data_IF_665420677737
#
_entry.id   IF_665420677737
#
_cell.length_a   1.000
_cell.length_b   1.000
_cell.length_c   1.000
_cell.angle_alpha   90.00
_cell.angle_beta   90.00
_cell.angle_gamma   90.00
#
_symmetry.space_group_name_H-M   'P 1'
#
loop_
_entity.id
_entity.type
_entity.pdbx_description
1 polymer ?
#
# COMPACT_ATOMS: atom_id res chain seq x y z
N UNK A 1 -31.93 -39.54 9.40
CA UNK A 1 -32.80 -38.22 10.45
C UNK A 1 -32.36 -36.83 9.56
N UNK A 2 -33.23 -36.74 8.71
CA UNK A 2 -33.23 -35.95 7.60
C UNK A 2 -33.77 -34.10 8.18
N UNK A 3 -33.71 -33.01 7.66
CA UNK A 3 -34.54 -31.88 7.81
C UNK A 3 -33.54 -31.08 6.62
N UNK A 4 -33.83 -31.74 5.37
CA UNK A 4 -33.12 -30.28 4.06
C UNK A 4 -34.97 -29.69 3.61
N UNK A 5 -34.81 -28.63 3.24
CA UNK A 5 -35.21 -28.07 2.23
C UNK A 5 -36.47 -27.31 2.44
N UNK A 6 -36.50 -25.86 1.51
CA UNK A 6 -37.91 -24.91 1.49
C UNK A 6 -38.11 -23.97 1.96
N UNK A 7 -38.16 -22.58 2.18
CA UNK A 7 -38.93 -22.48 0.59
C UNK A 7 -38.78 -21.35 0.22
N UNK A 8 -38.68 -20.53 -1.14
CA UNK A 8 -38.70 -19.59 -1.96
C UNK A 8 -40.01 -19.31 -2.76
N UNK A 9 -40.46 -18.66 -2.94
CA UNK A 9 -41.54 -17.96 -4.13
C UNK A 9 -42.98 -17.98 -3.24
N UNK A 10 -43.78 -17.24 -3.21
CA UNK A 10 -44.95 -16.91 -3.85
C UNK A 10 -45.06 -15.42 -4.15
N UNK A 11 -45.35 -14.75 -4.99
CA UNK A 11 -45.41 -13.32 -5.72
C UNK A 11 -46.84 -12.25 -6.02
N UNK A 12 -47.08 -11.71 -5.74
CA UNK A 12 -48.38 -10.40 -5.89
C UNK A 12 -49.20 -10.89 -5.22
N UNK A 13 -50.20 -9.29 -4.47
CA UNK A 13 -50.97 -8.13 -5.27
C UNK A 13 -50.87 -7.18 -3.68
N UNK A 14 -50.85 -6.02 -3.81
CA UNK A 14 -51.61 -4.72 -3.45
C UNK A 14 -50.75 -3.78 -2.86
N UNK A 15 -50.41 -2.63 -3.82
CA UNK A 15 -50.37 -1.24 -3.62
C UNK A 15 -50.19 -0.89 -2.61
N UNK A 16 -49.05 0.23 -2.75
CA UNK A 16 -48.93 1.59 -1.99
C UNK A 16 -47.96 2.13 -0.85
N UNK A 17 -47.65 2.93 -1.23
CA UNK A 17 -46.54 3.78 -0.45
C UNK A 17 -46.21 4.49 0.27
N UNK A 18 -44.70 4.50 0.87
CA UNK A 18 -44.07 4.81 1.73
C UNK A 18 -42.07 4.68 1.26
N UNK A 19 -41.33 5.61 1.09
CA UNK A 19 -39.80 5.69 0.72
C UNK A 19 -39.12 5.25 2.32
N UNK A 20 -38.89 4.21 2.25
CA UNK A 20 -37.80 3.93 3.45
C UNK A 20 -36.22 4.16 2.85
N UNK A 21 -35.96 5.42 3.72
CA UNK A 21 -34.43 5.28 3.47
C UNK A 21 -33.48 4.40 4.33
N UNK A 22 -33.39 3.41 4.32
CA UNK A 22 -32.51 2.62 5.20
C UNK A 22 -30.82 2.58 4.09
N UNK A 23 -30.36 3.81 5.40
CA UNK A 23 -28.91 3.92 5.29
C UNK A 23 -28.61 2.92 5.31
N UNK A 24 -27.74 1.90 4.82
CA UNK A 24 -26.60 0.83 4.96
C UNK A 24 -25.91 1.38 5.77
N UNK A 25 -25.54 1.30 7.05
CA UNK A 25 -24.30 1.79 7.91
C UNK A 25 -23.06 0.07 7.44
N UNK A 26 -22.78 0.21 6.60
CA UNK A 26 -21.24 -0.98 6.68
C UNK A 26 -20.64 -0.30 7.05
N UNK A 27 -19.44 -1.30 8.00
CA UNK A 27 -18.63 -0.41 8.80
C UNK A 27 -17.64 -0.20 7.75
N UNK A 28 -17.23 1.03 7.82
CA UNK A 28 -15.90 1.82 7.51
C UNK A 28 -14.51 1.48 8.20
N UNK A 29 -14.64 0.31 9.35
CA UNK A 29 -13.38 -0.13 9.71
C UNK A 29 -13.21 -0.92 9.11
N UNK A 30 -13.77 -2.39 8.10
CA UNK A 30 -12.88 -2.76 6.79
C UNK A 30 -12.00 -1.88 6.00
N UNK A 31 -12.49 -0.73 5.33
CA UNK A 31 -11.22 -0.13 4.81
C UNK A 31 -10.46 0.22 5.36
N UNK A 32 -9.60 0.15 6.42
CA UNK A 32 -8.71 0.76 6.89
C UNK A 32 -7.57 0.14 6.61
N UNK A 33 -8.08 -1.52 6.40
CA UNK A 33 -7.54 -2.51 6.15
C UNK A 33 -6.23 -2.24 4.80
N UNK A 34 -7.60 -2.10 3.91
CA UNK A 34 -7.17 -1.21 2.31
C UNK A 34 -6.47 -0.04 2.40
N UNK A 35 -6.53 0.91 3.29
CA UNK A 35 -5.90 2.17 3.65
C UNK A 35 -4.79 1.95 3.30
N UNK A 36 -4.24 0.86 4.10
CA UNK A 36 -3.25 0.60 4.34
C UNK A 36 -1.87 0.50 2.99
N UNK A 37 -2.95 -0.46 2.48
CA UNK A 37 -2.52 -0.96 0.53
C UNK A 37 -3.11 0.56 0.22
N UNK A 38 -3.22 1.66 0.19
CA UNK A 38 -2.80 2.52 -0.51
C UNK A 38 -1.89 3.54 -0.11
N UNK A 39 -0.86 2.87 0.48
CA UNK A 39 0.61 3.89 0.88
C UNK A 39 1.43 3.36 -0.15
N UNK A 40 1.37 2.43 -0.74
CA UNK A 40 1.85 1.97 -2.45
C UNK A 40 2.25 2.81 -3.49
N UNK A 41 2.67 3.73 -3.19
CA UNK A 41 3.13 4.87 -4.87
C UNK A 41 3.26 4.23 -5.72
N UNK A 42 2.65 4.98 -6.43
CA UNK A 42 2.35 4.66 -7.95
C UNK A 42 3.79 4.60 -8.38
N UNK A 43 3.71 3.12 -9.06
CA UNK A 43 5.40 2.99 -10.02
C UNK A 43 6.77 3.41 -9.64
N UNK A 44 7.40 3.27 -8.81
CA UNK A 44 8.92 3.78 -9.05
C UNK A 44 9.61 3.10 -10.18
N UNK A 45 9.77 4.06 -11.30
CA UNK A 45 10.17 3.46 -12.43
C UNK A 45 11.83 2.66 -12.02
N UNK A 46 11.84 1.46 -12.19
CA UNK A 46 13.20 1.13 -11.82
C UNK A 46 14.16 2.07 -12.97
N UNK A 47 15.11 2.46 -11.94
CA UNK A 47 16.00 3.45 -12.35
C UNK A 47 17.64 2.05 -12.56
N UNK A 48 18.21 1.95 -13.80
CA UNK A 48 19.15 0.86 -13.81
C UNK A 48 20.57 0.91 -13.75
N UNK A 49 20.43 1.42 -12.01
CA UNK A 49 21.65 1.31 -11.36
C UNK A 49 21.23 0.50 -10.24
N UNK A 50 21.83 -0.53 -9.73
CA UNK A 50 21.73 -0.82 -8.06
C UNK A 50 22.33 0.40 -7.12
N UNK A 51 21.14 0.93 -6.44
CA UNK A 51 21.55 1.42 -5.06
C UNK A 51 21.60 0.23 -4.30
N UNK A 52 22.68 -0.01 -4.52
CA UNK A 52 23.54 -0.95 -3.45
C UNK A 52 23.85 0.98 -2.37
N UNK A 53 22.73 0.75 -1.63
CA UNK A 53 23.43 1.37 0.04
C UNK A 53 24.89 0.29 0.34
N UNK A 54 25.86 0.86 -0.23
CA UNK A 54 26.77 0.38 0.95
C UNK A 54 26.46 0.71 2.47
N UNK A 55 26.32 0.14 3.54
CA UNK A 55 26.31 0.47 4.91
C UNK A 55 27.49 0.89 4.60
N UNK A 56 27.52 2.07 5.21
CA UNK A 56 28.70 3.06 5.21
C UNK A 56 29.21 2.20 6.23
N UNK A 57 30.41 1.80 6.26
CA UNK A 57 31.46 0.74 7.00
C UNK A 57 31.91 2.20 8.09
N UNK A 58 31.60 3.10 8.19
CA UNK A 58 32.23 4.40 8.24
C UNK A 58 30.71 4.50 9.63
N UNK A 59 29.38 4.52 9.38
CA UNK A 59 28.15 5.21 10.16
C UNK A 59 28.68 4.15 11.42
N UNK A 60 29.57 3.36 11.80
CA UNK A 60 29.92 2.17 13.14
C UNK A 60 30.55 2.61 13.68
N UNK A 61 30.94 4.04 14.07
CA UNK A 61 31.71 4.71 14.89
C UNK A 61 31.74 4.98 15.78
N UNK A 62 30.45 6.22 15.90
CA UNK A 62 29.79 6.60 17.07
C UNK A 62 28.78 6.27 18.16
N UNK A 63 28.53 4.91 17.83
CA UNK A 63 27.70 4.29 19.32
C UNK A 63 26.01 4.60 19.11
N UNK A 64 26.13 5.68 17.89
CA UNK A 64 24.43 6.16 17.80
C UNK A 64 23.59 5.51 17.09
N UNK A 65 22.28 5.50 17.42
CA UNK A 65 21.69 4.30 16.98
C UNK A 65 20.74 4.92 15.38
N UNK A 66 20.25 4.51 14.11
CA UNK A 66 19.86 4.80 13.50
C UNK A 66 18.52 4.98 13.30
N UNK A 67 17.99 5.51 12.76
CA UNK A 67 16.51 6.20 12.18
C UNK A 67 15.99 4.82 11.62
N UNK A 68 14.95 4.45 12.99
CA UNK A 68 13.79 3.54 12.24
C UNK A 68 13.29 3.80 11.21
N UNK A 69 13.11 4.34 10.53
CA UNK A 69 12.37 5.11 9.14
C UNK A 69 10.85 5.28 9.53
N UNK A 70 9.98 5.02 8.57
CA UNK A 70 8.58 5.30 9.08
C UNK A 70 7.51 4.31 9.27
N UNK A 71 6.21 4.19 9.92
CA UNK A 71 5.77 2.97 10.39
C UNK A 71 5.02 2.43 9.20
N UNK A 72 4.77 3.11 8.31
CA UNK A 72 4.36 2.51 6.81
C UNK A 72 5.72 1.46 6.16
N UNK A 73 6.96 1.86 6.47
CA UNK A 73 7.71 1.26 6.35
C UNK A 73 8.15 -0.23 6.83
N UNK A 74 7.66 -0.43 7.45
CA UNK A 74 7.86 -1.80 8.69
C UNK A 74 7.83 -2.87 7.46
N UNK A 75 6.68 -2.78 7.06
CA UNK A 75 6.60 -4.70 6.64
C UNK A 75 6.67 -4.40 4.86
N UNK A 76 7.16 -3.02 4.21
CA UNK A 76 7.45 -2.41 3.09
C UNK A 76 8.57 -3.58 2.98
N UNK A 77 9.53 -3.89 2.63
CA UNK A 77 10.90 -4.64 2.71
C UNK A 77 10.11 -6.25 2.15
N UNK A 78 9.21 -6.59 2.97
CA UNK A 78 8.36 -8.18 2.34
C UNK A 78 7.22 -8.21 1.30
N UNK A 79 6.09 -6.89 1.50
CA UNK A 79 5.21 -6.49 0.40
C UNK A 79 5.95 -6.25 -0.62
N UNK A 80 6.96 -5.53 -0.98
CA UNK A 80 7.45 -5.58 -1.98
C UNK A 80 8.28 -6.53 -2.92
N UNK A 81 8.04 -7.94 -2.17
CA UNK A 81 8.60 -9.01 -2.87
C UNK A 81 7.50 -9.95 -3.54
N UNK A 82 6.01 -9.12 -2.96
CA UNK A 82 4.88 -9.88 -2.98
C UNK A 82 4.21 -9.67 -4.84
N UNK A 83 4.11 -10.42 -6.02
CA UNK A 83 3.32 -9.98 -7.14
C UNK A 83 2.26 -9.18 -7.12
N UNK A 84 2.14 -7.72 -7.70
CA UNK A 84 0.45 -7.59 -7.40
C UNK A 84 -0.23 -8.16 -8.61
N UNK A 85 -1.49 -7.94 -7.79
CA UNK A 85 -2.26 -8.82 -8.60
C UNK A 85 -2.83 -8.08 -10.37
N UNK A 86 -2.64 -8.79 -11.32
CA UNK A 86 -3.56 -7.93 -12.47
C UNK A 86 -4.14 -8.54 -13.23
N UNK A 87 -5.14 -8.17 -13.34
CA UNK A 87 -6.84 -8.19 -14.13
C UNK A 87 -6.53 -7.73 -15.53
N UNK A 88 -6.86 -7.99 -16.62
CA UNK A 88 -7.12 -7.69 -17.89
C UNK A 88 -5.86 -7.24 -18.47
N UNK A 89 -5.78 -6.28 -19.01
CA UNK A 89 -5.24 -5.38 -19.93
C UNK A 89 -4.76 -3.78 -19.44
N UNK A 90 -3.71 -3.65 -19.22
CA UNK A 90 -3.35 -2.69 -18.14
C UNK A 90 -2.06 -1.40 -19.14
N UNK A 91 -2.69 -0.83 -20.15
CA UNK A 91 -1.31 0.02 -20.85
C UNK A 91 -0.93 1.61 -19.96
N UNK A 92 0.12 1.61 -19.58
CA UNK A 92 0.56 2.54 -18.60
C UNK A 92 1.48 3.61 -19.81
N UNK A 93 1.39 4.55 -20.35
CA UNK A 93 2.44 5.31 -20.89
C UNK A 93 2.45 7.08 -20.17
N UNK A 94 4.37 6.90 -19.60
CA UNK A 94 4.75 7.57 -19.08
C UNK A 94 5.10 8.55 -20.22
N UNK A 95 5.06 9.92 -20.30
CA UNK A 95 5.63 10.80 -20.85
C UNK A 95 6.76 11.99 -19.77
N UNK A 96 8.17 11.66 -19.73
CA UNK A 96 8.40 12.95 -18.46
C UNK A 96 8.47 14.07 -19.29
N UNK A 97 8.01 15.01 -19.23
CA UNK A 97 8.29 16.73 -20.25
C UNK A 97 9.51 17.16 -19.46
N UNK A 98 9.73 17.51 -18.41
CA UNK A 98 10.95 17.77 -17.54
C UNK A 98 11.13 17.29 -16.47
N UNK A 99 12.71 17.29 -16.01
CA UNK A 99 13.48 16.77 -14.52
C UNK A 99 11.81 16.81 -13.85
N UNK A 100 11.08 17.96 -13.82
CA UNK A 100 10.47 18.50 -12.55
C UNK A 100 9.12 17.86 -12.84
N UNK A 101 8.55 17.63 -14.21
CA UNK A 101 7.02 17.08 -14.36
C UNK A 101 7.12 15.73 -15.17
N UNK A 102 6.19 14.71 -15.13
CA UNK A 102 6.10 13.90 -15.54
C UNK A 102 4.60 13.34 -15.67
N UNK A 103 4.01 13.14 -16.19
CA UNK A 103 2.46 12.69 -17.00
C UNK A 103 3.10 11.28 -17.36
N UNK A 104 1.17 10.72 -16.86
CA UNK A 104 1.26 8.69 -16.90
C UNK A 104 -0.03 9.17 -17.00
N UNK A 105 -0.30 8.33 -18.18
CA UNK A 105 -1.43 8.02 -19.00
C UNK A 105 -1.51 6.17 -18.55
N UNK A 106 -2.61 6.19 -17.75
CA UNK A 106 -3.20 4.69 -17.63
C UNK A 106 -4.29 3.88 -17.93
N UNK A 107 -4.50 3.33 -19.08
CA UNK A 107 -5.32 2.67 -19.93
C UNK A 107 -5.64 1.43 -19.08
N UNK A 108 -6.79 0.89 -18.27
CA UNK A 108 -7.37 -0.36 -17.83
C UNK A 108 -8.57 -0.84 -18.11
N UNK A 109 -8.50 -1.85 -18.72
CA UNK A 109 -9.37 -2.97 -20.00
C UNK A 109 -9.58 -4.31 -19.29
N UNK A 110 -10.48 -4.15 -18.45
CA UNK A 110 -10.67 -5.45 -17.13
C UNK A 110 -12.48 -5.98 -18.17
N UNK A 111 -12.57 -7.37 -18.15
CA UNK A 111 -13.29 -8.42 -18.35
C UNK A 111 -14.48 -8.00 -17.51
N UNK A 112 -13.94 -7.57 -16.08
CA UNK A 112 -15.05 -8.05 -14.90
C UNK A 112 -15.83 -6.98 -13.93
N UNK A 113 -14.39 -5.67 -14.17
CA UNK A 113 -14.62 -4.21 -14.11
C UNK A 113 -14.77 -3.58 -15.01
N UNK A 114 -15.23 -2.00 -15.10
CA UNK A 114 -15.59 -1.47 -16.30
C UNK A 114 -14.17 -0.76 -17.03
N UNK A 115 -14.12 -0.37 -17.80
CA UNK A 115 -12.73 -0.14 -18.14
C UNK A 115 -12.35 1.29 -18.02
N UNK A 116 -11.48 2.05 -17.30
CA UNK A 116 -11.03 3.55 -16.99
C UNK A 116 -9.84 3.35 -17.57
N UNK A 117 -9.80 4.99 -17.73
CA UNK A 117 -8.98 5.80 -18.50
C UNK A 117 -8.37 6.65 -16.75
N UNK A 118 -7.01 6.58 -16.44
CA UNK A 118 -6.59 7.52 -15.02
C UNK A 118 -5.26 8.24 -16.01
N UNK A 119 -5.85 9.21 -15.57
CA UNK A 119 -4.36 10.49 -15.76
C UNK A 119 -3.69 10.75 -14.91
N UNK A 120 -2.49 10.70 -14.84
CA UNK A 120 -1.53 10.62 -13.51
C UNK A 120 -0.76 11.83 -14.22
N UNK A 121 -0.44 12.96 -12.90
CA UNK A 121 0.84 14.00 -13.14
C UNK A 121 1.34 13.91 -11.46
N UNK A 122 2.80 14.01 -11.87
CA UNK A 122 3.50 14.13 -10.69
C UNK A 122 4.46 15.25 -11.25
N UNK A 123 4.65 16.41 -10.05
CA UNK A 123 5.41 17.42 -9.91
C UNK A 123 6.41 17.46 -8.67
N UNK A 124 7.56 17.07 -9.07
CA UNK A 124 8.44 17.33 -8.10
C UNK A 124 9.42 18.57 -8.21
N UNK A 125 9.76 19.45 -7.51
CA UNK A 125 9.91 20.53 -7.25
C UNK A 125 11.52 20.08 -6.81
N UNK A 126 12.41 20.52 -7.34
CA UNK A 126 13.91 20.50 -7.05
C UNK A 126 14.42 22.04 -6.38
N UNK A 127 14.78 22.19 -5.77
CA UNK A 127 15.86 23.14 -5.34
C UNK A 127 17.34 22.72 -5.52
N UNK A 128 17.70 23.68 -5.92
CA UNK A 128 19.14 23.18 -7.31
C UNK A 128 20.13 23.05 -6.13
N UNK A 129 20.30 23.30 -4.52
CA UNK A 129 21.26 23.68 -3.72
C UNK A 129 21.14 22.90 -2.41
N UNK A 130 20.17 21.17 -2.51
CA UNK A 130 20.93 20.45 -1.12
C UNK A 130 20.74 18.84 -2.15
N UNK A 131 21.88 17.96 -2.07
CA UNK A 131 21.96 16.85 -1.93
C UNK A 131 21.33 16.10 -0.72
N UNK A 132 19.63 16.59 -0.17
CA UNK A 132 19.21 16.36 0.59
C UNK A 132 17.53 15.71 -0.56
N UNK A 133 17.64 14.62 0.04
CA UNK A 133 16.88 13.14 -0.80
C UNK A 133 15.39 13.53 -0.90
N UNK A 134 14.94 14.83 -0.54
CA UNK A 134 12.91 14.89 -0.14
C UNK A 134 12.74 16.31 -0.73
N UNK A 135 12.61 16.46 -1.61
CA UNK A 135 12.20 17.79 -1.91
C UNK A 135 10.65 17.59 -2.40
N UNK A 136 9.60 18.94 -2.36
CA UNK A 136 8.35 18.68 -2.16
C UNK A 136 7.80 18.70 -3.40
N UNK A 137 6.72 17.28 -3.13
CA UNK A 137 6.38 16.77 -4.40
C UNK A 137 4.71 16.64 -4.72
N UNK A 138 4.03 17.20 -5.47
CA UNK A 138 2.73 17.52 -5.87
C UNK A 138 2.57 16.08 -6.46
N UNK A 139 1.41 15.39 -6.32
CA UNK A 139 0.82 14.27 -7.61
C UNK A 139 -0.77 14.37 -7.53
N UNK A 140 -0.89 14.55 -8.79
CA UNK A 140 -2.80 14.64 -9.01
C UNK A 140 -2.77 13.56 -9.96
N UNK A 141 -3.92 12.62 -9.40
CA UNK A 141 -4.23 12.09 -10.26
C UNK A 141 -5.93 11.81 -10.74
N UNK A 142 -6.13 11.74 -12.17
CA UNK A 142 -8.28 11.93 -12.21
C UNK A 142 -8.54 11.06 -12.84
N UNK A 143 -9.34 10.00 -12.72
CA UNK A 143 -10.14 9.33 -13.40
C UNK A 143 -11.22 9.52 -14.21
N UNK A 144 -11.48 8.54 -15.20
CA UNK A 144 -12.44 9.38 -16.24
C UNK A 144 -14.12 9.35 -15.76
N UNK A 145 -14.13 8.72 -14.12
CA UNK A 145 -15.59 8.62 -13.45
C UNK A 145 -15.61 10.15 -13.00
N UNK A 146 -15.25 10.84 -12.92
CA UNK A 146 -14.53 12.57 -12.02
C UNK A 146 -14.29 11.71 -10.84
N UNK A 147 -13.83 11.07 -10.29
CA UNK A 147 -12.51 10.78 -8.99
C UNK A 147 -11.56 10.89 -9.05
N UNK A 148 -11.04 12.00 -8.20
CA UNK A 148 -9.69 12.95 -8.09
C UNK A 148 -9.22 12.19 -6.51
N UNK A 149 -7.86 12.06 -7.15
CA UNK A 149 -6.97 11.50 -5.80
C UNK A 149 -5.85 12.70 -6.09
N UNK A 150 -5.47 13.77 -4.92
CA UNK A 150 -4.31 14.61 -4.66
C UNK A 150 -3.88 14.24 -3.56
N UNK A 151 -2.26 13.80 -3.79
CA UNK A 151 -0.95 13.75 -2.96
C UNK A 151 -0.31 14.54 -3.00
N UNK A 152 -0.60 15.90 -1.67
CA UNK A 152 0.74 17.06 -1.63
C UNK A 152 1.85 16.17 -0.56
N UNK A 153 3.31 16.17 -0.59
CA UNK A 153 4.17 15.83 0.59
C UNK A 153 4.93 17.70 0.08
N UNK A 154 4.65 17.97 1.66
CA UNK A 154 5.35 19.03 1.86
C UNK A 154 6.56 18.81 3.18
N UNK A 155 7.74 19.64 2.95
CA UNK A 155 8.88 18.93 3.92
C UNK A 155 8.86 20.56 4.24
N UNK A 156 8.53 20.46 5.92
CA UNK A 156 8.30 22.09 6.45
C UNK A 156 9.67 21.97 7.03
N UNK A 157 10.38 21.26 7.51
CA UNK A 157 11.65 21.48 8.34
C UNK A 157 12.67 20.01 8.14
N UNK A 158 14.05 20.57 8.19
CA UNK A 158 14.79 18.93 8.12
C UNK A 158 14.04 17.83 8.81
N UNK A 159 13.21 17.91 9.46
CA UNK A 159 13.16 16.77 10.24
C UNK A 159 11.76 16.24 10.68
N UNK A 160 10.72 17.56 9.52
CA UNK A 160 9.24 17.45 10.00
C UNK A 160 8.89 17.43 8.30
N UNK A 161 8.11 16.33 8.03
CA UNK A 161 7.27 16.15 6.92
C UNK A 161 5.85 16.35 6.84
N UNK A 162 4.89 16.82 6.00
CA UNK A 162 3.94 17.46 5.79
C UNK A 162 3.11 15.77 4.68
N UNK A 163 2.54 15.30 4.76
CA UNK A 163 1.70 14.92 3.68
C UNK A 163 0.42 14.96 3.71
N UNK A 164 -0.57 15.74 2.60
CA UNK A 164 -1.84 15.55 2.65
C UNK A 164 -2.50 14.79 1.41
N UNK A 165 -3.66 14.20 1.32
CA UNK A 165 -4.07 13.69 0.64
C UNK A 165 -5.67 13.61 0.70
N UNK A 166 -6.65 14.09 -0.73
CA UNK A 166 -7.49 14.34 -0.43
C UNK A 166 -7.94 13.41 -1.87
N UNK A 167 -9.33 12.74 -1.62
CA UNK A 167 -9.45 11.72 -2.67
C UNK A 167 -11.42 12.38 -2.83
N UNK A 168 -11.66 12.25 -4.07
CA UNK A 168 -13.24 12.94 -4.57
C UNK A 168 -13.41 11.17 -5.22
N UNK A 169 -14.88 11.32 -4.90
CA UNK A 169 -15.39 9.91 -5.90
C UNK A 169 -16.72 11.00 -6.48
N UNK A 170 -16.33 11.49 -7.93
CA UNK A 170 -17.35 12.13 -8.52
C UNK A 170 -17.86 13.60 -8.18
N UNK A 171 -18.69 13.81 -7.55
CA UNK A 171 -19.38 15.09 -6.87
C UNK A 171 -18.74 15.28 -5.09
N UNK A 172 -18.75 14.12 -4.71
CA UNK A 172 -18.35 14.02 -3.45
C UNK A 172 -17.07 13.72 -3.04
N UNK A 173 -16.74 14.56 -1.85
CA UNK A 173 -15.65 14.58 -1.09
C UNK A 173 -15.64 13.18 -0.13
N UNK A 174 -15.01 12.37 -0.36
CA UNK A 174 -15.02 10.96 0.21
C UNK A 174 -13.99 11.00 1.63
N UNK A 175 -12.69 11.19 1.58
CA UNK A 175 -11.94 11.52 2.35
C UNK A 175 -11.10 12.43 1.83
N UNK A 176 -10.34 12.82 3.24
CA UNK A 176 -9.22 13.97 3.37
C UNK A 176 -8.25 13.45 4.78
N UNK A 177 -7.23 13.52 4.21
CA UNK A 177 -6.09 13.07 5.80
C UNK A 177 -4.84 14.07 5.19
N UNK A 178 -4.57 13.56 6.69
CA UNK A 178 -3.38 15.17 7.03
C UNK A 178 -2.61 14.34 8.02
N UNK A 179 -1.18 14.12 7.17
CA UNK A 179 -0.40 13.20 7.93
C UNK A 179 0.61 14.09 8.02
N UNK A 180 1.74 14.46 9.57
CA UNK A 180 2.56 15.26 10.30
C UNK A 180 3.77 14.04 10.57
N UNK A 181 4.34 13.72 10.08
CA UNK A 181 5.76 12.78 10.01
C UNK A 181 6.98 13.46 10.96
N UNK A 182 7.26 13.61 12.18
CA UNK A 182 8.72 13.86 12.93
C UNK A 182 9.71 12.86 12.46
N UNK A 183 10.98 13.23 12.26
CA UNK A 183 12.29 12.40 12.22
C UNK A 183 13.09 12.74 13.07
N UNK A 184 13.30 12.54 14.16
CA UNK A 184 14.07 12.65 15.09
C UNK A 184 15.62 11.66 14.80
N UNK A 185 16.33 11.67 15.89
CA UNK A 185 17.45 10.89 15.12
C UNK A 185 17.56 9.14 15.53
N UNK A 186 16.49 9.54 16.79
CA UNK A 186 16.25 7.55 16.83
C UNK A 186 15.01 7.50 17.33
N UNK A 187 14.06 8.26 16.78
CA UNK A 187 12.88 8.15 16.63
C UNK A 187 12.41 8.35 15.77
N UNK A 188 11.16 8.00 15.70
CA UNK A 188 10.17 8.75 14.21
C UNK A 188 8.51 8.72 15.25
N UNK A 189 7.94 9.80 14.94
CA UNK A 189 6.64 9.85 15.28
C UNK A 189 5.71 10.42 14.12
N UNK A 190 4.60 10.20 14.36
CA UNK A 190 3.76 10.60 12.82
C UNK A 190 2.00 10.38 13.55
N UNK A 191 1.47 11.87 13.19
CA UNK A 191 0.11 12.13 13.49
C UNK A 191 -0.77 12.05 12.37
N UNK A 192 -1.56 11.08 12.08
CA UNK A 192 -2.75 10.96 10.58
C UNK A 192 -4.07 11.84 10.84
N UNK A 193 -4.23 12.49 10.45
CA UNK A 193 -5.79 12.79 11.23
C UNK A 193 -6.47 12.16 9.84
N UNK A 194 -7.60 11.57 9.75
CA UNK A 194 -8.64 11.45 8.18
C UNK A 194 -9.89 11.98 8.58
N UNK A 195 -10.67 12.59 7.69
CA UNK A 195 -11.94 13.08 7.78
C UNK A 195 -12.62 13.44 9.47
N UNK A 196 -11.95 14.96 9.73
CA UNK A 196 -12.17 15.39 10.44
C UNK A 196 -14.36 16.25 10.15
N UNK A 197 -14.78 15.84 10.76
CA UNK A 197 -16.04 16.39 10.48
C UNK A 197 -17.10 16.93 11.72
N UNK A 198 -16.33 18.24 11.84
CA UNK A 198 -16.59 19.00 13.40
C UNK A 198 -17.69 19.52 13.15
N UNK A 199 -18.56 19.27 12.09
CA UNK A 199 -20.49 19.10 12.34
C UNK A 199 -21.06 18.01 12.81
N UNK A 200 -20.38 16.89 12.64
CA UNK A 200 -20.67 15.82 12.94
C UNK A 200 -20.47 15.21 14.05
N UNK A 201 -18.89 15.88 14.72
CA UNK A 201 -18.12 15.40 15.52
C UNK A 201 -17.38 13.93 15.54
N UNK A 202 -17.16 13.71 14.04
CA UNK A 202 -16.56 12.52 13.58
C UNK A 202 -15.04 12.89 13.58
N UNK A 203 -14.22 11.90 14.29
CA UNK A 203 -12.26 12.03 13.47
C UNK A 203 -11.88 10.36 13.71
N UNK A 204 -11.01 10.45 12.93
CA UNK A 204 -10.27 8.92 13.08
C UNK A 204 -8.69 10.28 12.58
N UNK A 205 -8.17 9.91 14.39
CA UNK A 205 -7.15 9.97 14.66
C UNK A 205 -5.87 8.92 14.77
N UNK A 206 -4.72 8.90 14.32
CA UNK A 206 -3.54 7.81 14.33
C UNK A 206 -2.68 8.35 14.73
N UNK A 207 -2.02 7.64 15.97
CA UNK A 207 -0.76 8.24 16.28
C UNK A 207 0.69 7.39 16.13
N UNK A 208 1.57 7.34 15.53
CA UNK A 208 2.76 6.54 15.51
C UNK A 208 3.78 6.75 16.65
N UNK A 209 4.34 6.13 16.74
CA UNK A 209 5.56 6.21 17.52
C UNK A 209 6.48 5.30 17.02
N UNK A 210 8.01 5.24 16.63
CA UNK A 210 9.18 4.31 16.72
C UNK A 210 10.06 4.62 17.42
N UNK A 211 10.47 4.04 17.94
CA UNK A 211 12.31 4.27 18.51
C UNK A 211 13.39 3.33 18.23
N UNK A 212 13.91 3.54 18.17
CA UNK A 212 15.67 2.40 17.85
C UNK A 212 16.21 2.22 18.95
N UNK A 213 16.18 0.85 19.53
CA UNK A 213 16.48 0.42 21.10
C UNK A 213 17.78 0.05 20.97
N UNK A 214 18.17 -0.80 19.60
CA UNK A 214 19.29 -0.86 19.86
C UNK A 214 19.91 -0.89 18.30
N UNK A 215 21.16 -1.31 17.61
CA UNK A 215 21.00 -0.98 16.31
C UNK A 215 20.61 -1.81 15.31
N UNK A 216 19.67 -3.08 16.07
CA UNK A 216 19.02 -4.18 15.10
C UNK A 216 17.42 -3.85 15.45
N UNK A 217 17.12 -3.38 16.76
CA UNK A 217 15.76 -3.81 17.57
C UNK A 217 15.20 -2.37 17.25
N UNK A 218 13.84 -2.09 16.42
CA UNK A 218 13.30 -1.20 16.78
C UNK A 218 11.77 -1.23 17.03
N UNK A 219 11.25 -0.68 17.93
CA UNK A 219 10.28 -0.83 18.76
C UNK A 219 9.53 0.54 18.69
N UNK A 220 8.23 0.00 18.88
CA UNK A 220 6.81 1.18 18.84
C UNK A 220 5.36 0.64 19.04
N UNK A 221 5.02 1.61 18.81
CA UNK A 221 3.54 2.04 18.35
C UNK A 221 2.47 2.15 18.12
N UNK A 222 1.49 1.82 17.63
CA UNK A 222 0.43 2.84 16.96
C UNK A 222 -0.88 3.00 17.75
N UNK A 223 -1.48 3.81 17.67
CA UNK A 223 -2.66 4.30 18.44
C UNK A 223 -3.62 4.73 17.40
N UNK A 224 -5.01 3.99 17.42
CA UNK A 224 -5.76 4.37 16.27
C UNK A 224 -7.31 4.84 17.09
N UNK A 225 -7.26 5.65 17.34
CA UNK A 225 -8.16 6.71 17.71
C UNK A 225 -9.66 7.07 17.02
N UNK A 226 -10.55 6.74 17.27
CA UNK A 226 -11.65 7.22 15.81
C UNK A 226 -12.86 7.01 16.78
N UNK A 227 -13.40 8.12 16.87
CA UNK A 227 -14.63 9.26 17.42
C UNK A 227 -15.49 8.86 16.22
N UNK A 228 -16.58 8.39 16.41
CA UNK A 228 -18.35 8.69 15.54
C UNK A 228 -19.17 8.67 16.10
N UNK A 229 -20.34 9.11 15.37
CA UNK A 229 -21.77 9.46 16.34
C UNK A 229 -22.00 8.95 17.85
N UNK A 230 -22.14 7.51 17.20
CA UNK A 230 -22.71 6.19 17.94
C UNK A 230 -21.59 5.90 18.93
N UNK A 231 -20.28 5.58 18.53
CA UNK A 231 -18.91 4.61 18.76
C UNK A 231 -17.86 5.48 19.11
N UNK A 232 -17.24 5.59 20.46
CA UNK A 232 -16.42 5.48 20.34
C UNK A 232 -15.04 4.25 20.71
N UNK A 233 -14.07 4.20 19.96
CA UNK A 233 -13.21 3.20 19.84
C UNK A 233 -11.82 3.56 19.95
N UNK A 234 -10.65 2.84 20.27
CA UNK A 234 -8.81 2.90 20.65
C UNK A 234 -8.28 1.57 20.41
N UNK A 235 -7.64 1.59 19.03
CA UNK A 235 -6.74 0.43 19.33
C UNK A 235 -5.31 0.83 19.56
N UNK A 236 -4.70 -0.12 20.44
CA UNK A 236 -3.49 0.12 20.23
C UNK A 236 -2.40 -1.44 19.61
N UNK A 237 -1.68 -1.08 18.85
CA UNK A 237 -0.94 -2.26 17.80
C UNK A 237 0.52 -1.56 18.50
N UNK A 238 1.22 -2.55 19.12
CA UNK A 238 2.50 -2.44 19.46
C UNK A 238 3.36 -2.96 18.33
N UNK A 239 4.36 -2.56 17.62
CA UNK A 239 5.04 -2.85 16.71
C UNK A 239 6.82 -3.06 17.05
N UNK A 240 7.49 -3.99 16.54
CA UNK A 240 8.38 -4.85 16.94
C UNK A 240 9.43 -4.64 15.55
N UNK A 241 10.20 -4.20 15.48
CA UNK A 241 11.31 -4.95 14.02
C UNK A 241 12.79 -5.44 14.42
N UNK A 242 13.32 -6.38 13.88
CA UNK A 242 14.87 -7.07 14.66
C UNK A 242 15.52 -7.46 12.97
N UNK A 243 16.25 -6.10 12.55
CA UNK A 243 16.95 -5.95 11.37
C UNK A 243 18.22 -6.70 11.56
N UNK A 244 18.57 -8.03 11.26
CA UNK A 244 19.80 -8.71 10.45
C UNK A 244 20.37 -8.55 9.31
N UNK A 245 21.60 -8.87 9.41
CA UNK A 245 22.75 -8.91 8.16
C UNK A 245 21.98 -9.05 6.58
N UNK A 246 20.78 -10.05 6.84
CA UNK A 246 20.45 -10.61 4.90
C UNK A 246 18.89 -10.60 5.63
N UNK A 247 18.05 -10.21 6.42
CA UNK A 247 17.17 -10.75 6.82
C UNK A 247 16.68 -9.81 7.83
N UNK A 248 15.10 -9.43 8.05
CA UNK A 248 14.74 -8.33 8.43
C UNK A 248 13.16 -9.10 8.94
N UNK A 249 12.53 -9.08 10.66
CA UNK A 249 12.01 -9.65 10.86
C UNK A 249 10.94 -8.07 11.71
N UNK A 250 9.11 -8.45 11.43
CA UNK A 250 8.57 -7.75 12.03
C UNK A 250 7.14 -7.91 12.54
N UNK A 251 6.96 -7.82 13.46
CA UNK A 251 5.71 -8.17 14.17
C UNK A 251 4.83 -6.92 14.94
N UNK A 252 3.33 -6.50 14.25
CA UNK A 252 2.43 -5.54 14.64
C UNK A 252 1.58 -6.76 15.33
N UNK A 253 1.03 -6.04 16.48
CA UNK A 253 -0.03 -7.08 17.74
C UNK A 253 -0.68 -5.84 18.37
N UNK A 254 -1.95 -6.08 18.14
CA UNK A 254 -2.60 -5.13 18.87
C UNK A 254 -3.85 -6.28 19.17
N UNK A 255 -4.69 -5.36 19.80
CA UNK A 255 -6.41 -5.55 19.81
C UNK A 255 -7.29 -6.05 18.78
N UNK A 256 -6.34 -5.71 17.53
CA UNK A 256 -7.10 -5.78 16.21
C UNK A 256 -6.78 -7.39 15.84
N UNK A 257 -5.28 -7.76 15.81
CA UNK A 257 -5.17 -8.64 15.40
C UNK A 257 -3.17 -8.69 15.62
N UNK A 258 -3.13 -9.47 14.90
CA UNK A 258 -1.35 -9.57 14.64
C UNK A 258 -1.01 -9.83 13.32
N UNK A 259 0.05 -8.68 13.26
CA UNK A 259 0.61 -9.16 11.53
C UNK A 259 2.04 -9.33 11.54
N UNK A 260 2.75 -10.51 11.45
CA UNK A 260 4.02 -10.91 10.96
C UNK A 260 4.37 -10.75 10.10
N UNK A 261 6.08 -10.72 9.49
CA UNK A 261 6.45 -10.37 7.85
C UNK A 261 7.92 -10.79 8.32
N UNK A 262 8.39 -11.50 7.48
CA UNK A 262 9.94 -11.98 7.69
C UNK A 262 10.53 -11.80 5.91
N UNK A 263 11.33 -10.60 5.79
CA UNK A 263 12.00 -10.60 4.55
C UNK A 263 13.22 -11.42 4.92
N UNK A 264 13.72 -12.17 3.72
CA UNK A 264 15.41 -12.69 3.58
C UNK A 264 15.43 -12.09 2.68
N UNK A 265 16.59 -12.06 2.05
CA UNK A 265 17.75 -11.78 1.16
C UNK A 265 18.83 -13.37 0.61
N UNK A 266 18.51 -14.06 -0.01
CA UNK A 266 19.01 -15.43 -0.10
C UNK A 266 20.09 -14.84 -1.03
N UNK A 267 19.73 -14.33 -1.86
CA UNK A 267 21.18 -13.97 -2.91
C UNK A 267 20.83 -12.98 -3.87
N UNK A 268 21.82 -12.07 -4.69
CA UNK A 268 21.89 -11.25 -4.97
C UNK A 268 20.73 -10.66 -5.91
N UNK A 269 20.60 -12.36 -6.75
CA UNK A 269 18.94 -11.96 -7.40
C UNK A 269 18.02 -12.79 -6.84
N UNK A 270 17.78 -13.33 -5.54
CA UNK A 270 16.80 -13.91 -5.53
C UNK A 270 16.26 -13.50 -3.50
N UNK A 271 15.27 -13.08 -3.36
CA UNK A 271 14.48 -12.24 -2.27
C UNK A 271 13.53 -13.16 -1.97
N UNK A 272 13.39 -13.29 -0.72
CA UNK A 272 11.63 -14.37 -0.06
C UNK A 272 11.56 -13.37 0.92
N UNK A 273 9.86 -13.44 0.91
CA UNK A 273 9.26 -12.84 1.64
C UNK A 273 8.12 -13.70 2.61
N UNK A 274 7.73 -14.03 3.51
CA UNK A 274 6.85 -14.52 4.16
C UNK A 274 6.10 -13.29 4.81
N UNK A 275 4.72 -13.60 4.66
CA UNK A 275 3.48 -12.75 5.52
C UNK A 275 2.48 -13.65 6.45
N UNK A 276 2.42 -13.24 7.56
CA UNK A 276 1.17 -13.79 8.51
C UNK A 276 0.47 -12.83 9.36
N UNK A 277 -0.52 -12.71 8.64
CA UNK A 277 -1.58 -12.00 9.14
C UNK A 277 -3.06 -13.02 9.99
N UNK A 278 -3.60 -12.26 11.11
CA UNK A 278 -4.23 -13.08 11.70
C UNK A 278 -5.09 -11.86 12.37
N UNK A 279 -6.57 -11.72 11.58
CA UNK A 279 -7.15 -10.50 12.06
C UNK A 279 -8.45 -11.23 13.18
N UNK A 280 -8.22 -10.65 14.46
CA UNK A 280 -9.45 -11.40 15.46
C UNK A 280 -10.44 -11.20 15.44
N UNK A 281 -10.85 -9.93 14.39
CA UNK A 281 -12.65 -9.08 13.89
C UNK A 281 -12.87 -10.66 13.04
N UNK A 282 -11.74 -10.66 11.99
CA UNK A 282 -12.72 -11.43 11.01
C UNK A 282 -12.64 -13.41 11.59
N UNK A 283 -12.08 -13.26 12.36
CA UNK A 283 -11.21 -14.66 12.63
C UNK A 283 -10.91 -15.43 11.65
N UNK A 284 -10.22 -14.42 10.93
CA UNK A 284 -9.09 -15.22 9.73
C UNK A 284 -7.64 -15.09 9.94
N UNK A 285 -6.99 -16.22 9.73
CA UNK A 285 -5.71 -16.27 9.62
C UNK A 285 -5.11 -16.43 8.18
N UNK A 286 -4.54 -16.02 7.42
CA UNK A 286 -3.77 -15.83 6.40
C UNK A 286 -1.92 -16.20 6.43
N UNK A 287 -1.70 -16.70 5.46
CA UNK A 287 -0.07 -17.28 5.57
C UNK A 287 0.03 -17.26 3.74
N UNK A 288 0.98 -16.04 3.68
CA UNK A 288 1.59 -15.90 2.31
C UNK A 288 2.93 -16.10 2.11
N UNK A 289 3.37 -16.85 1.43
CA UNK A 289 4.84 -16.66 0.78
C UNK A 289 4.96 -16.33 -0.29
N UNK A 290 6.17 -15.47 -0.37
CA UNK A 290 6.41 -15.01 -1.37
C UNK A 290 7.69 -14.71 -2.25
N UNK A 291 8.17 -14.82 -3.34
CA UNK A 291 9.36 -15.08 -3.70
C UNK A 291 9.76 -13.79 -4.85
N UNK A 292 10.96 -12.87 -5.31
CA UNK A 292 11.61 -12.11 -6.53
C UNK A 292 12.52 -13.05 -6.59
N UNK A 293 12.17 -13.33 -8.36
CA UNK A 293 13.78 -13.68 -8.59
C UNK A 293 13.91 -12.33 -9.86
N UNK A 294 15.52 -11.90 -9.84
CA UNK A 294 15.98 -10.98 -10.73
C UNK A 294 16.61 -12.00 -11.86
N UNK A 295 16.75 -11.64 -12.94
CA UNK A 295 17.70 -12.30 -13.98
C UNK A 295 17.95 -11.43 -14.66
N UNK A 296 19.23 -10.35 -14.51
CA UNK A 296 19.58 -9.61 -15.45
C UNK A 296 20.31 -9.69 -16.43
N UNK A 297 20.68 -11.21 -16.91
CA UNK A 297 21.02 -11.51 -18.32
C UNK A 297 19.75 -11.62 -19.20
N UNK A 298 18.47 -11.72 -18.83
CA UNK A 298 17.15 -11.92 -19.44
C UNK A 298 16.62 -10.50 -19.40
N UNK A 299 17.18 -9.13 -18.59
CA UNK A 299 16.73 -8.23 -18.13
C UNK A 299 15.07 -8.09 -17.59
N UNK A 300 14.74 -9.67 -16.96
CA UNK A 300 13.72 -9.65 -16.33
C UNK A 300 13.47 -10.22 -15.02
N UNK A 301 12.30 -9.63 -14.33
CA UNK A 301 12.23 -9.90 -12.92
C UNK A 301 10.78 -10.45 -12.93
N UNK A 302 10.96 -11.89 -11.98
CA UNK A 302 9.97 -12.69 -11.95
C UNK A 302 9.65 -12.42 -10.42
N UNK A 303 7.86 -12.59 -9.79
CA UNK A 303 7.61 -12.36 -8.75
C UNK A 303 6.80 -13.61 -8.85
N UNK A 304 6.57 -14.79 -7.55
CA UNK A 304 5.51 -15.64 -7.08
C UNK A 304 5.37 -15.42 -6.22
N UNK A 305 3.62 -15.80 -5.54
CA UNK A 305 3.55 -15.89 -4.34
C UNK A 305 1.87 -17.12 -3.96
N UNK A 306 2.45 -17.63 -2.93
CA UNK A 306 1.78 -18.46 -2.33
C UNK A 306 0.74 -18.15 -1.19
N UNK A 307 -0.45 -18.28 -1.14
CA UNK A 307 -1.34 -17.87 0.20
C UNK A 307 -1.92 -19.15 0.55
N UNK A 308 -2.24 -19.31 1.80
CA UNK A 308 -2.88 -20.11 2.52
C UNK A 308 -4.56 -20.93 1.78
N UNK A 309 -4.63 -19.56 1.29
CA UNK A 309 -6.48 -19.83 0.85
C UNK A 309 -6.29 -20.74 -0.77
N UNK A 310 -5.23 -20.91 -0.88
CA UNK A 310 -4.51 -21.94 -2.44
C UNK A 310 -4.89 -21.06 -3.21
N UNK A 311 -4.29 -19.71 -3.28
CA UNK A 311 -4.26 -18.86 -4.25
C UNK A 311 -2.42 -19.10 -4.32
N UNK A 312 -2.36 -19.61 -5.87
CA UNK A 312 -1.00 -19.06 -6.40
C UNK A 312 -0.95 -18.30 -7.53
N UNK A 313 0.16 -17.37 -7.32
CA UNK A 313 0.02 -16.32 -8.67
C UNK A 313 1.38 -16.15 -9.05
N UNK A 314 2.16 -15.65 -10.04
CA UNK A 314 3.36 -14.73 -10.62
C UNK A 314 2.99 -13.54 -11.01
N UNK A 315 3.97 -12.82 -11.43
CA UNK A 315 4.30 -11.74 -12.06
C UNK A 315 5.43 -11.74 -12.73
N UNK A 316 5.62 -11.79 -14.11
CA UNK A 316 6.79 -11.67 -15.02
C UNK A 316 6.83 -10.40 -15.32
N UNK A 317 7.75 -9.51 -15.13
CA UNK A 317 8.58 -8.40 -15.95
C UNK A 317 9.51 -8.28 -16.57
N UNK A 318 9.29 -8.10 -18.07
CA UNK A 318 10.04 -8.43 -19.15
C UNK A 318 10.66 -7.05 -19.57
N UNK A 319 11.98 -6.20 -19.62
CA UNK A 319 12.15 -5.15 -20.26
C UNK A 319 12.54 -5.32 -21.87
N UNK A 320 11.89 -4.95 -22.39
CA UNK A 320 12.22 -4.90 -23.78
C UNK A 320 13.61 -4.39 -24.25
N UNK A 321 14.19 -4.47 -24.58
CA UNK A 321 15.64 -3.58 -25.30
C UNK A 321 15.81 -3.88 -27.04
N UNK A 322 15.25 -2.52 -27.51
CA UNK A 322 15.87 -1.50 -27.44
C UNK A 322 15.14 -1.20 -26.78
N UNK A 323 13.82 -0.80 -27.49
CA UNK A 323 12.50 -0.26 -26.68
C UNK A 323 12.06 0.22 -25.52
N UNK A 324 12.11 1.40 -25.09
CA UNK A 324 11.71 1.68 -23.36
C UNK A 324 10.32 1.03 -23.04
N UNK A 325 10.31 0.10 -22.89
CA UNK A 325 8.98 -0.61 -23.08
C UNK A 325 9.02 -1.85 -21.99
N UNK A 326 8.33 -1.58 -21.07
CA UNK A 326 8.15 -3.58 -20.23
C UNK A 326 6.88 -3.77 -20.63
N UNK A 327 7.16 -5.45 -20.60
CA UNK A 327 6.19 -6.00 -20.73
C UNK A 327 5.89 -6.38 -19.19
N UNK A 328 4.71 -6.96 -19.05
CA UNK A 328 4.36 -7.16 -17.26
C UNK A 328 3.21 -8.39 -17.60
N UNK A 329 3.41 -9.35 -17.35
CA UNK A 329 2.14 -10.77 -17.74
C UNK A 329 1.72 -11.28 -16.33
N UNK A 330 0.50 -11.17 -15.87
CA UNK A 330 0.45 -11.58 -14.36
C UNK A 330 -0.67 -12.78 -14.49
N UNK A 331 -0.52 -13.97 -13.58
CA UNK A 331 -1.13 -15.26 -13.90
C UNK A 331 -1.97 -15.20 -12.43
N UNK A 332 -2.79 -15.40 -11.76
CA UNK A 332 -2.90 -15.96 -10.45
C UNK A 332 -4.42 -16.66 -10.56
N UNK A 333 -4.46 -17.83 -9.91
CA UNK A 333 -4.77 -19.54 -10.03
C UNK A 333 -5.78 -19.34 -8.12
N UNK A 334 -7.13 -19.00 -8.20
CA UNK A 334 -7.34 -20.17 -6.68
C UNK A 334 -7.93 -20.96 -6.87
N UNK A 335 -7.34 -22.12 -6.64
CA UNK A 335 -7.83 -23.74 -6.46
C UNK A 335 -9.31 -24.10 -6.09
N UNK A 336 -9.34 -22.96 -5.16
CA UNK A 336 -10.80 -23.46 -4.30
C UNK A 336 -11.99 -23.04 -4.59
N UNK A 337 -11.28 -21.80 -4.96
CA UNK A 337 -12.63 -21.01 -5.86
C UNK A 337 -13.27 -21.55 -7.42
N UNK A 338 -12.04 -21.88 -8.04
CA UNK A 338 -11.31 -22.38 -9.44
C UNK A 338 -12.13 -21.21 -10.19
N UNK A 339 -11.17 -20.24 -9.89
CA UNK A 339 -10.96 -19.09 -10.98
C UNK A 339 -9.43 -18.19 -11.12
N UNK A 340 -9.66 -18.27 -12.53
CA UNK A 340 -8.35 -17.89 -12.95
C UNK A 340 -8.32 -16.67 -13.45
N UNK A 341 -7.74 -16.17 -12.91
CA UNK A 341 -7.04 -14.08 -13.22
C UNK A 341 -5.95 -13.51 -13.91
N UNK A 342 -5.93 -13.69 -14.81
CA UNK A 342 -4.89 -12.95 -15.45
C UNK A 342 -4.84 -11.97 -16.31
N UNK A 343 -3.71 -11.01 -16.27
CA UNK A 343 -3.33 -10.05 -16.53
C UNK A 343 -2.18 -9.87 -18.02
N UNK A 344 -2.37 -8.60 -18.32
CA UNK A 344 -1.13 -8.12 -19.20
C UNK A 344 -0.98 -6.81 -19.39
N UNK A 345 -0.11 -6.20 -18.52
CA UNK A 345 0.62 -5.22 -18.38
C UNK A 345 1.16 -4.56 -19.67
N UNK A 346 1.81 -3.18 -20.42
CA UNK A 346 2.78 -2.80 -21.09
C UNK A 346 2.98 -1.38 -20.72
N UNK A 347 3.76 -1.20 -19.88
CA UNK A 347 4.44 0.08 -19.46
C UNK A 347 5.28 0.88 -20.74
N UNK A 348 5.26 1.77 -21.18
CA UNK A 348 6.04 2.70 -21.97
C UNK A 348 6.31 4.19 -21.69
N UNK A 349 7.51 4.00 -21.66
CA UNK A 349 8.27 5.05 -20.57
C UNK A 349 9.13 6.22 -21.92
#
# INVERSE_FOLDING_TARGET
MLHFCAVADLIKRGGRSGRKQECLFRPLLVSMGSVLALSSRPGRQNSPFPQDRPHSRWDRRDGRLPNPGSFDGLHRNCKDVFPQQTEGVKLIVNKTLSSFFKVSHTFHLSAVAPSNYRFHVSYLQSDTDSKELDSPMLIGEMDSSGSLNAHSLFHLSERIRAKAVFQTQQSQFVTWQFETEYRGRDFTAAVTLANLDILRESVIMVAHFLQSVSSQLVLGGELVYHRGRAEEGGILTLAGQYSGPNWVATLNAGKGGAHASYYHRANKQIQVGVEFEASTRTQETTFSFGYQMDLPEANMVFRGMLDSRCIIGGVLEKRLSPLPATLIMGAFVNHRGDKLQCGLGVNVG
#
